data_IF_273048274656
#
_entry.id   IF_273048274656
#
_cell.length_a   1.000
_cell.length_b   1.000
_cell.length_c   1.000
_cell.angle_alpha   90.00
_cell.angle_beta   90.00
_cell.angle_gamma   90.00
#
_symmetry.space_group_name_H-M   'P 1'
#
loop_
_entity.id
_entity.type
_entity.pdbx_description
1 polymer ?
#
# COMPACT_ATOMS: atom_id res chain seq x y z
N UNK A 1 0.79 3.29 -9.36
CA UNK A 1 2.04 2.93 -8.68
C UNK A 1 3.05 3.46 -9.11
N UNK A 2 4.33 3.70 -8.27
CA UNK A 2 5.46 4.22 -8.86
C UNK A 2 6.54 3.50 -8.36
N UNK A 3 6.91 2.58 -7.68
CA UNK A 3 8.06 2.17 -7.15
C UNK A 3 7.67 0.18 -6.69
N UNK A 4 8.49 -0.08 -6.68
CA UNK A 4 8.74 -1.87 -6.14
C UNK A 4 9.53 -1.88 -5.00
N UNK A 5 9.60 -3.20 -3.86
CA UNK A 5 10.16 -2.93 -3.36
C UNK A 5 10.72 -4.38 -2.37
N UNK A 6 11.64 -4.63 -2.01
CA UNK A 6 11.72 -5.74 -1.19
C UNK A 6 11.97 -5.67 0.40
N UNK A 7 11.86 -6.66 0.83
CA UNK A 7 11.73 -6.62 2.86
C UNK A 7 13.37 -6.33 2.66
N UNK A 8 13.71 -5.32 3.87
CA UNK A 8 15.17 -5.72 4.00
C UNK A 8 15.25 -6.07 5.37
N UNK A 9 15.51 -6.86 5.71
CA UNK A 9 15.39 -7.91 7.44
C UNK A 9 16.84 -6.97 8.01
N UNK A 10 16.38 -6.59 9.18
CA UNK A 10 17.52 -5.88 9.93
C UNK A 10 18.41 -4.66 9.32
N UNK A 11 17.50 -4.00 7.96
CA UNK A 11 17.58 -2.68 7.38
C UNK A 11 19.10 -2.21 7.18
N UNK A 12 20.24 -4.04 6.74
CA UNK A 12 21.41 -4.43 6.67
C UNK A 12 21.82 -3.59 5.06
N UNK A 13 20.89 -3.23 4.58
CA UNK A 13 21.52 -2.89 3.26
C UNK A 13 20.86 -3.96 2.11
N UNK A 14 20.05 -4.91 2.29
CA UNK A 14 19.71 -6.52 1.87
C UNK A 14 21.50 -7.20 1.91
N UNK A 15 21.50 -7.80 2.72
CA UNK A 15 23.40 -8.58 2.61
C UNK A 15 22.68 -9.51 2.04
N UNK A 16 23.33 -8.93 0.69
CA UNK A 16 23.48 -10.00 -0.63
C UNK A 16 25.02 -11.04 -0.22
N UNK A 17 24.54 -12.13 -1.26
CA UNK A 17 25.95 -12.81 -1.16
C UNK A 17 26.61 -12.33 -2.13
N UNK A 18 28.10 -12.95 -2.19
CA UNK A 18 29.38 -12.00 -2.91
C UNK A 18 29.01 -12.32 -4.89
N UNK A 19 28.63 -11.48 -5.49
CA UNK A 19 28.62 -11.43 -6.55
C UNK A 19 27.07 -10.61 -7.05
N UNK A 20 25.86 -10.61 -6.19
CA UNK A 20 24.64 -9.67 -6.35
C UNK A 20 25.16 -8.44 -6.56
N UNK A 21 24.21 -7.96 -6.90
CA UNK A 21 24.17 -6.13 -6.61
C UNK A 21 22.92 -5.18 -6.35
N UNK A 22 21.72 -6.92 -6.25
CA UNK A 22 20.58 -6.18 -6.11
C UNK A 22 19.81 -7.29 -5.85
N UNK A 23 18.18 -7.21 -5.94
CA UNK A 23 17.26 -7.61 -5.90
C UNK A 23 15.72 -7.89 -6.88
N UNK A 24 15.82 -8.70 -7.55
CA UNK A 24 14.72 -8.21 -8.79
C UNK A 24 13.49 -8.29 -8.30
N UNK A 25 12.63 -7.35 -8.42
CA UNK A 25 11.00 -7.11 -8.01
C UNK A 25 10.26 -6.89 -9.28
N UNK A 26 8.91 -7.65 -9.01
CA UNK A 26 8.52 -7.63 -10.44
C UNK A 26 6.97 -7.60 -10.03
N UNK A 27 6.09 -7.18 -10.96
CA UNK A 27 4.77 -7.29 -10.79
C UNK A 27 4.04 -7.41 -11.73
N UNK A 28 3.20 -8.35 -11.62
CA UNK A 28 1.78 -9.33 -12.74
C UNK A 28 0.69 -9.19 -12.73
N UNK A 29 -0.03 -8.92 -14.11
CA UNK A 29 -0.99 -8.69 -13.96
C UNK A 29 -1.27 -11.02 -12.87
N UNK A 30 -2.92 -10.97 -13.01
CA UNK A 30 -3.55 -12.45 -13.01
C UNK A 30 -3.30 -13.44 -14.08
N UNK A 31 -2.88 -12.88 -15.05
CA UNK A 31 -2.73 -13.73 -16.48
C UNK A 31 -1.39 -14.16 -16.57
N UNK A 32 -0.44 -13.47 -15.69
CA UNK A 32 0.89 -13.84 -16.26
C UNK A 32 1.55 -12.89 -16.90
N UNK A 33 1.26 -11.53 -17.16
CA UNK A 33 1.76 -10.76 -17.70
C UNK A 33 2.96 -9.81 -16.91
N UNK A 34 3.86 -9.87 -17.35
CA UNK A 34 4.64 -8.44 -16.37
C UNK A 34 4.54 -6.60 -16.88
N UNK A 35 4.19 -6.39 -16.00
CA UNK A 35 3.60 -5.18 -16.27
C UNK A 35 4.56 -4.29 -16.00
N UNK A 36 5.35 -4.45 -14.46
CA UNK A 36 6.88 -3.81 -14.09
C UNK A 36 7.78 -4.15 -13.59
N UNK A 37 9.29 -4.59 -13.69
CA UNK A 37 9.89 -4.81 -12.94
C UNK A 37 10.87 -3.54 -12.46
N UNK A 38 11.84 -4.11 -11.35
CA UNK A 38 12.74 -2.92 -10.75
C UNK A 38 13.85 -4.09 -10.01
N UNK A 39 15.41 -3.39 -10.26
CA UNK A 39 16.64 -4.41 -9.64
C UNK A 39 16.50 -2.99 -8.21
N UNK A 40 15.93 -3.84 -6.87
CA UNK A 40 16.38 -3.41 -5.54
C UNK A 40 17.84 -3.25 -5.35
N UNK A 41 18.68 -2.23 -5.51
CA UNK A 41 20.30 -2.47 -5.07
C UNK A 41 20.55 -2.98 -3.67
N UNK A 42 21.38 -3.55 -3.61
CA UNK A 42 21.84 -3.73 -2.38
C UNK A 42 22.61 -2.65 -2.09
N UNK A 43 22.61 -2.51 -0.24
CA UNK A 43 23.26 -1.41 -0.08
C UNK A 43 22.21 -0.55 0.94
N UNK A 44 22.82 0.79 1.30
CA UNK A 44 21.66 1.50 2.54
C UNK A 44 20.91 2.73 1.82
N UNK A 45 21.45 2.72 0.46
CA UNK A 45 21.42 4.26 -0.08
C UNK A 45 20.00 3.92 -0.62
N UNK A 46 18.99 3.25 -1.21
CA UNK A 46 17.42 3.41 -1.00
C UNK A 46 16.78 3.17 0.01
N UNK A 47 15.44 4.09 -0.66
CA UNK A 47 14.77 4.74 0.91
C UNK A 47 14.26 3.30 1.59
N UNK A 48 14.15 3.62 3.00
CA UNK A 48 13.05 2.57 3.86
C UNK A 48 11.91 2.91 3.69
N UNK A 49 10.90 2.36 3.72
CA UNK A 49 9.24 2.63 4.45
C UNK A 49 8.87 1.59 4.67
N UNK A 50 8.75 1.59 5.97
CA UNK A 50 7.98 0.26 6.58
C UNK A 50 8.75 -1.27 6.60
N UNK A 51 10.39 -0.88 6.74
CA UNK A 51 11.38 -2.44 6.59
C UNK A 51 11.47 -2.67 5.31
N UNK A 52 11.00 -1.98 4.29
CA UNK A 52 11.02 -2.33 2.96
C UNK A 52 11.73 -1.24 2.07
N UNK A 53 12.83 -1.62 1.23
CA UNK A 53 13.65 -0.84 0.28
C UNK A 53 12.67 -0.80 -0.91
N UNK A 54 12.48 0.56 -1.74
CA UNK A 54 12.26 0.28 -2.83
C UNK A 54 13.39 0.97 -4.28
N UNK A 55 12.67 0.55 -5.18
CA UNK A 55 13.28 1.60 -6.35
C UNK A 55 12.27 1.72 -7.47
N UNK A 56 12.37 2.84 -7.76
CA UNK A 56 11.32 3.51 -8.78
C UNK A 56 11.25 2.90 -10.34
N UNK A 57 10.18 2.76 -10.75
CA UNK A 57 9.82 1.70 -12.10
C UNK A 57 10.29 2.55 -13.29
N UNK A 58 10.67 3.73 -13.13
CA UNK A 58 10.86 4.89 -13.64
C UNK A 58 9.70 5.45 -14.94
N UNK A 59 8.73 4.62 -15.24
CA UNK A 59 7.03 4.93 -15.38
C UNK A 59 6.19 4.35 -14.10
N UNK A 60 5.32 5.62 -14.20
CA UNK A 60 3.65 5.15 -13.36
C UNK A 60 3.23 3.85 -14.15
N UNK A 61 2.97 2.53 -13.34
CA UNK A 61 1.80 1.99 -14.08
C UNK A 61 0.68 2.06 -13.23
N UNK A 62 -0.69 1.83 -13.87
CA UNK A 62 -2.03 2.21 -13.30
C UNK A 62 -2.50 0.53 -13.36
N UNK A 63 -3.14 0.44 -11.81
CA UNK A 63 -3.90 -0.62 -11.70
C UNK A 63 -5.25 -0.28 -11.65
N UNK A 64 -6.23 -1.49 -12.12
CA UNK A 64 -7.55 -1.49 -12.25
C UNK A 64 -8.24 -1.66 -11.19
N UNK A 65 -9.08 -1.06 -10.14
CA UNK A 65 -9.74 -1.80 -9.67
C UNK A 65 -10.76 -2.75 -9.81
N UNK A 66 -10.44 -3.52 -8.45
CA UNK A 66 -11.17 -5.30 -8.60
C UNK A 66 -10.34 -6.19 -9.87
N UNK A 67 -8.96 -5.78 -10.20
CA UNK A 67 -8.18 -6.84 -10.63
C UNK A 67 -7.44 -7.45 -9.40
N UNK A 68 -7.21 -8.47 -10.21
CA UNK A 68 -6.02 -9.04 -9.12
C UNK A 68 -4.29 -8.95 -9.64
N UNK A 69 -3.69 -8.65 -8.85
CA UNK A 69 -2.46 -8.07 -9.18
C UNK A 69 -1.49 -9.15 -7.73
N UNK A 70 0.39 -9.89 -8.69
CA UNK A 70 0.79 -10.29 -8.01
C UNK A 70 2.20 -9.85 -7.74
N UNK A 71 2.71 -9.56 -6.78
CA UNK A 71 4.25 -8.83 -6.95
C UNK A 71 5.32 -10.09 -6.12
N UNK A 72 6.33 -10.11 -6.44
CA UNK A 72 7.45 -11.23 -5.82
C UNK A 72 8.63 -10.50 -6.40
N UNK A 73 9.70 -11.35 -5.11
CA UNK A 73 11.15 -10.36 -5.22
C UNK A 73 11.67 -11.85 -5.72
N UNK A 74 13.36 -11.72 -5.99
CA UNK A 74 14.16 -12.79 -5.91
C UNK A 74 14.58 -13.10 -4.73
N UNK A 75 14.55 -13.87 -4.04
CA UNK A 75 14.72 -13.95 -2.56
C UNK A 75 16.43 -15.07 -2.74
N UNK A 76 16.15 -15.44 -3.65
CA UNK A 76 17.09 -16.83 -3.60
C UNK A 76 18.84 -17.08 -3.16
N UNK A 77 18.96 -15.62 -3.18
CA UNK A 77 20.73 -14.98 -2.59
C UNK A 77 20.55 -14.19 -1.66
N UNK A 78 19.87 -13.84 -0.89
CA UNK A 78 19.68 -13.03 0.45
C UNK A 78 20.20 -13.59 1.63
N UNK A 79 21.25 -13.57 2.12
CA UNK A 79 21.70 -14.24 3.37
C UNK A 79 21.07 -13.78 4.71
N UNK A 80 20.67 -14.27 5.59
CA UNK A 80 19.76 -14.24 6.67
C UNK A 80 18.31 -14.14 6.41
N UNK A 81 17.82 -14.77 5.42
CA UNK A 81 16.43 -14.69 5.41
C UNK A 81 15.85 -15.85 5.56
N UNK A 82 16.47 -16.80 6.16
CA UNK A 82 16.45 -18.24 6.70
C UNK A 82 15.12 -17.67 7.69
N UNK A 83 14.51 -18.37 7.62
CA UNK A 83 13.29 -18.30 8.38
C UNK A 83 12.84 -17.14 9.13
N UNK A 84 12.03 -16.53 9.08
CA UNK A 84 11.20 -15.73 9.88
C UNK A 84 9.99 -16.33 9.92
N UNK A 85 9.86 -17.52 10.79
CA UNK A 85 9.24 -18.17 11.13
C UNK A 85 8.59 -17.15 12.72
N UNK A 86 6.90 -16.64 12.23
CA UNK A 86 6.42 -16.06 13.20
C UNK A 86 6.04 -14.53 12.69
N UNK A 87 7.03 -14.02 11.70
CA UNK A 87 6.79 -12.50 11.23
C UNK A 87 5.66 -12.18 10.44
N UNK A 88 4.99 -11.89 10.78
CA UNK A 88 3.65 -11.11 9.99
C UNK A 88 4.11 -9.70 9.56
N UNK A 89 4.78 -9.72 9.28
CA UNK A 89 4.48 -8.13 8.07
C UNK A 89 3.04 -7.60 7.92
N UNK A 90 2.74 -6.94 8.40
CA UNK A 90 1.70 -6.49 7.78
C UNK A 90 2.36 -5.43 6.83
N UNK A 91 2.14 -5.58 5.65
CA UNK A 91 2.36 -5.04 4.16
C UNK A 91 1.87 -3.69 5.02
N UNK A 92 2.37 -2.43 4.61
CA UNK A 92 1.41 -1.08 4.26
C UNK A 92 0.16 -1.18 3.63
N UNK A 93 0.48 -1.97 2.32
CA UNK A 93 -0.76 -2.35 1.85
C UNK A 93 -1.38 -3.30 1.61
N UNK A 94 -1.05 -4.25 3.10
CA UNK A 94 -2.08 -5.43 3.41
C UNK A 94 -1.83 -6.47 2.37
N UNK A 95 -0.92 -6.54 1.54
CA UNK A 95 -0.37 -8.02 0.65
C UNK A 95 0.03 -8.76 1.12
N UNK A 96 -1.11 -9.77 1.11
CA UNK A 96 -0.93 -11.51 1.78
C UNK A 96 0.50 -12.30 1.34
N UNK A 97 1.49 -11.89 2.34
CA UNK A 97 3.27 -12.70 1.88
C UNK A 97 2.30 -14.34 1.53
N UNK A 98 3.33 -14.81 0.29
CA UNK A 98 3.26 -16.04 0.38
C UNK A 98 4.77 -16.32 -0.54
N UNK A 99 5.03 -17.36 0.33
CA UNK A 99 6.79 -17.95 -0.30
C UNK A 99 6.10 -18.52 -0.93
N UNK A 100 7.27 -18.53 -2.33
CA UNK A 100 6.76 -19.03 -4.03
C UNK A 100 8.73 -19.50 -3.94
N UNK A 101 8.63 -21.08 -4.56
CA UNK A 101 10.01 -21.61 -4.99
C UNK A 101 9.88 -20.86 -6.70
N UNK A 102 10.95 -20.15 -6.97
CA UNK A 102 11.16 -19.75 -8.58
C UNK A 102 11.75 -21.09 -9.00
N UNK A 103 11.21 -21.90 -10.24
CA UNK A 103 12.06 -23.45 -10.33
C UNK A 103 13.77 -22.82 -10.80
N UNK A 104 13.65 -21.65 -11.53
CA UNK A 104 15.02 -21.19 -12.46
C UNK A 104 15.40 -19.88 -13.36
N UNK A 105 14.30 -19.26 -12.98
CA UNK A 105 14.51 -17.90 -13.72
C UNK A 105 12.87 -16.94 -12.85
N UNK A 106 13.42 -15.57 -12.55
CA UNK A 106 12.29 -15.17 -11.96
C UNK A 106 10.96 -14.60 -13.11
N UNK A 107 9.61 -14.85 -12.84
CA UNK A 107 9.05 -15.35 -13.52
C UNK A 107 7.56 -15.22 -13.00
N UNK A 108 6.13 -15.24 -13.71
CA UNK A 108 5.33 -15.26 -12.91
C UNK A 108 4.85 -16.36 -11.72
N UNK A 109 5.11 -15.92 -10.66
CA UNK A 109 4.71 -16.52 -9.49
C UNK A 109 3.47 -17.31 -9.50
N UNK A 110 3.86 -18.90 -10.08
CA UNK A 110 2.06 -19.55 -10.33
C UNK A 110 1.75 -20.21 -9.20
N UNK A 111 2.84 -20.56 -7.89
CA UNK A 111 2.22 -20.98 -6.33
C UNK A 111 1.63 -20.00 -5.71
N UNK A 112 0.89 -20.10 -4.75
CA UNK A 112 0.77 -19.37 -3.32
C UNK A 112 0.67 -20.48 -2.43
N UNK A 113 1.09 -20.38 -1.65
CA UNK A 113 1.78 -20.81 -0.28
C UNK A 113 1.34 -22.48 -0.05
N UNK A 114 2.49 -23.00 -0.35
CA UNK A 114 2.67 -24.72 0.41
C UNK A 114 2.49 -24.96 1.76
N UNK A 115 3.02 -24.10 2.60
CA UNK A 115 3.25 -24.65 3.98
C UNK A 115 2.30 -23.28 4.60
N UNK A 116 1.73 -23.13 5.64
CA UNK A 116 1.01 -21.93 6.88
C UNK A 116 2.10 -21.37 7.64
N UNK A 117 2.80 -21.88 8.18
CA UNK A 117 4.02 -21.90 9.08
C UNK A 117 5.20 -20.71 8.55
N UNK A 118 5.07 -20.78 7.83
CA UNK A 118 6.08 -19.72 6.68
C UNK A 118 6.31 -18.94 6.04
N UNK A 119 6.26 -16.98 6.74
CA UNK A 119 5.92 -16.16 5.96
C UNK A 119 7.29 -15.52 5.30
N UNK A 120 7.52 -15.45 3.91
CA UNK A 120 8.63 -15.07 3.43
C UNK A 120 8.06 -13.74 3.29
N UNK A 121 8.72 -12.27 4.05
CA UNK A 121 8.61 -11.68 3.57
C UNK A 121 9.19 -11.15 2.15
N UNK A 122 8.06 -10.87 1.27
CA UNK A 122 8.32 -10.68 -0.37
C UNK A 122 8.48 -9.31 -0.91
N UNK A 123 8.29 -9.20 -1.74
CA UNK A 123 8.09 -8.01 -2.47
C UNK A 123 6.99 -7.07 -2.18
N UNK A 124 6.87 -5.95 -2.46
CA UNK A 124 6.28 -4.95 -2.08
C UNK A 124 6.40 -3.94 -3.54
N UNK A 125 4.55 -2.83 -3.09
CA UNK A 125 4.56 -1.97 -3.49
C UNK A 125 4.49 -0.98 -3.30
N UNK A 126 4.85 0.42 -3.89
CA UNK A 126 4.45 1.71 -3.56
C UNK A 126 3.81 2.70 -4.54
N UNK A 127 2.71 2.95 -3.47
CA UNK A 127 1.77 3.98 -4.59
C UNK A 127 2.28 5.17 -4.20
N UNK A 128 2.16 6.00 -5.34
CA UNK A 128 2.48 7.63 -5.06
C UNK A 128 1.87 7.80 -3.78
N UNK A 129 1.75 8.75 -3.16
CA UNK A 129 1.13 9.75 -2.58
C UNK A 129 0.42 10.74 -3.54
N UNK A 130 -0.68 10.04 -4.22
CA UNK A 130 -1.35 10.88 -5.30
C UNK A 130 -2.32 11.79 -4.22
N UNK A 131 -1.87 12.80 -4.02
CA UNK A 131 -1.63 13.97 -3.22
C UNK A 131 -3.08 14.12 -2.68
N UNK A 132 -3.48 14.35 -1.69
CA UNK A 132 -4.67 13.29 -1.33
C UNK A 132 -5.53 14.76 -1.91
N UNK A 133 -6.52 14.20 -3.32
CA UNK A 133 -7.26 15.56 -3.80
C UNK A 133 -8.31 15.77 -3.17
N UNK A 134 -7.94 17.06 -3.05
CA UNK A 134 -8.44 17.56 -1.82
C UNK A 134 -10.10 17.43 -2.24
N UNK A 135 -10.52 17.02 -1.77
CA UNK A 135 -12.09 16.28 -1.75
C UNK A 135 -13.07 17.72 -1.97
N UNK A 136 -13.56 18.44 -2.46
CA UNK A 136 -14.30 19.57 -2.37
C UNK A 136 -15.70 19.21 -1.93
N UNK A 137 -15.75 19.52 -0.48
CA UNK A 137 -16.68 19.38 0.42
C UNK A 137 -17.79 20.35 -0.63
N UNK A 138 -18.14 19.63 -1.39
CA UNK A 138 -19.61 20.21 -1.77
C UNK A 138 -20.35 20.67 -0.44
N UNK A 139 -20.85 21.72 -0.18
CA UNK A 139 -22.08 21.62 1.13
C UNK A 139 -22.93 21.58 0.15
N UNK A 140 -23.58 20.29 0.62
CA UNK A 140 -24.74 19.90 -0.34
C UNK A 140 -25.87 20.96 0.06
N UNK A 141 -26.54 22.10 -0.77
CA UNK A 141 -27.63 22.64 -0.96
C UNK A 141 -28.78 22.55 0.58
N UNK A 142 -28.89 21.40 0.40
CA UNK A 142 -29.91 20.97 1.92
C UNK A 142 -29.54 21.26 3.15
N UNK A 143 -27.96 20.78 2.89
CA UNK A 143 -27.27 21.17 4.32
C UNK A 143 -27.40 23.10 4.99
N UNK A 144 -27.27 23.48 3.69
CA UNK A 144 -27.24 25.11 3.51
C UNK A 144 -28.66 25.70 3.88
N UNK A 145 -29.38 25.15 3.54
CA UNK A 145 -30.78 25.52 4.00
C UNK A 145 -31.12 24.83 4.60
N UNK A 146 -30.65 24.08 5.86
CA UNK A 146 -31.20 23.33 7.02
C UNK A 146 -30.55 24.60 8.29
N UNK A 147 -29.07 25.23 8.23
CA UNK A 147 -29.06 26.37 8.92
C UNK A 147 -29.69 27.36 8.76
N UNK A 148 -29.63 27.74 7.45
CA UNK A 148 -30.11 28.90 7.39
C UNK A 148 -31.51 29.04 7.67
N UNK A 149 -32.55 27.95 7.87
CA UNK A 149 -33.93 27.96 8.47
C UNK A 149 -33.88 28.09 9.58
N UNK A 150 -32.92 27.11 10.34
CA UNK A 150 -32.55 27.12 11.92
C UNK A 150 -32.22 28.55 12.53
N UNK A 151 -31.55 29.83 11.92
CA UNK A 151 -30.93 30.63 12.30
C UNK A 151 -32.34 31.39 12.02
N UNK A 152 -33.20 31.48 11.28
CA UNK A 152 -34.58 32.32 11.44
C UNK A 152 -35.50 31.86 11.71
N UNK A 153 -35.67 30.69 12.13
CA UNK A 153 -37.08 29.51 12.86
C UNK A 153 -36.56 29.90 14.32
N UNK A 154 -35.68 29.74 14.72
CA UNK A 154 -35.54 30.28 16.22
C UNK A 154 -35.61 31.52 16.76
N UNK A 155 -35.51 32.28 15.82
CA UNK A 155 -35.79 33.89 16.12
C UNK A 155 -37.35 34.03 16.52
N UNK A 156 -38.10 33.16 15.53
CA UNK A 156 -39.43 33.16 15.37
C UNK A 156 -39.81 33.01 16.71
N UNK A 157 -39.68 31.32 16.86
CA UNK A 157 -40.24 30.53 18.30
C UNK A 157 -39.62 31.31 19.49
N UNK A 158 -38.75 32.00 19.72
CA UNK A 158 -38.74 32.32 20.88
C UNK A 158 -39.16 33.68 21.17
N UNK A 159 -39.48 34.90 19.97
CA UNK A 159 -40.18 35.50 20.23
C UNK A 159 -41.77 35.28 20.80
N UNK A 160 -42.33 34.24 20.08
CA UNK A 160 -43.79 34.03 20.27
C UNK A 160 -43.81 33.23 21.82
N UNK A 161 -42.64 32.84 22.35
CA UNK A 161 -42.52 32.36 23.76
C UNK A 161 -42.44 33.43 24.64
N UNK A 162 -41.65 34.49 24.19
CA UNK A 162 -41.62 35.56 25.07
C UNK A 162 -42.86 36.41 25.34
N UNK A 163 -43.81 36.39 24.24
CA UNK A 163 -45.03 37.36 24.50
C UNK A 163 -46.28 36.79 25.30
N UNK A 164 -45.84 35.33 25.67
CA UNK A 164 -46.86 34.52 26.14
C UNK A 164 -46.74 35.07 27.78
N UNK A 165 -45.72 34.84 28.46
CA UNK A 165 -45.10 34.97 29.76
C UNK A 165 -45.54 36.19 30.25
N UNK A 166 -45.80 37.75 29.29
CA UNK A 166 -46.07 38.75 29.85
C UNK A 166 -47.46 38.96 30.00
N UNK A 167 -48.76 37.73 29.86
CA UNK A 167 -50.09 37.64 29.90
C UNK A 167 -50.30 37.28 31.18
N UNK A 168 -49.49 36.45 32.11
CA UNK A 168 -50.24 36.04 33.16
C UNK A 168 -49.07 36.67 34.49
#
# INVERSE_FOLDING_TARGET
MTALGVYDVGEDGLFLESGRTGVDVGLWDNSGTLLGQVLVSGGTTAPILDGFRYENLGASIDLTTGSFYRVAADMRDINGLDLLSGANPISPNRINPTQTYFQSSFSFPTRTRDNPGQVALGGNILFDNAASASVPFEFSPTLGLLLVGGLFGGRQMYRSYQNKKIVD
#
